data_IF_368774954233
#
_entry.id   IF_368774954233
#
_cell.length_a   1.000
_cell.length_b   1.000
_cell.length_c   1.000
_cell.angle_alpha   90.00
_cell.angle_beta   90.00
_cell.angle_gamma   90.00
#
_symmetry.space_group_name_H-M   'P 1'
#
loop_
_entity.id
_entity.type
_entity.pdbx_description
1 polymer ?
#
# COMPACT_ATOMS: atom_id res chain seq x y z
N UNK A 1 4.00 -4.28 -73.02
CA UNK A 1 5.88 -5.18 -72.21
C UNK A 1 6.40 -4.14 -72.43
N UNK A 2 6.95 -3.38 -71.15
CA UNK A 2 8.27 -2.83 -70.93
C UNK A 2 8.22 -1.91 -69.80
N UNK A 3 9.42 -1.81 -69.15
CA UNK A 3 10.17 -1.15 -67.92
C UNK A 3 10.21 -2.16 -66.71
N UNK A 4 11.38 -2.98 -66.39
CA UNK A 4 12.70 -2.35 -66.05
C UNK A 4 12.58 -1.14 -64.51
N UNK A 5 13.37 -2.22 -63.64
CA UNK A 5 14.01 -2.00 -62.29
C UNK A 5 14.59 -0.58 -62.60
N UNK A 6 13.89 0.03 -61.18
CA UNK A 6 14.93 1.21 -60.31
C UNK A 6 14.61 1.43 -59.25
N UNK A 7 15.61 0.39 -58.46
CA UNK A 7 15.39 0.53 -57.07
C UNK A 7 16.60 2.08 -56.44
N UNK A 8 15.51 2.62 -55.97
CA UNK A 8 16.09 3.64 -55.00
C UNK A 8 16.52 3.65 -53.58
N UNK A 9 17.87 3.08 -53.17
CA UNK A 9 18.16 3.43 -52.05
C UNK A 9 18.03 4.39 -51.21
N UNK A 10 17.09 5.13 -50.17
CA UNK A 10 16.73 5.72 -49.43
C UNK A 10 17.32 5.71 -47.79
N UNK A 11 18.78 5.93 -48.09
CA UNK A 11 19.45 6.23 -47.03
C UNK A 11 18.48 7.24 -45.09
N UNK A 12 18.01 6.82 -44.96
CA UNK A 12 17.38 7.13 -43.48
C UNK A 12 18.07 7.09 -42.02
N UNK A 13 19.00 7.86 -41.92
CA UNK A 13 19.41 7.55 -40.58
C UNK A 13 18.01 8.23 -39.65
N UNK A 14 17.79 7.40 -38.68
CA UNK A 14 16.70 7.36 -37.88
C UNK A 14 17.24 6.89 -36.62
N UNK A 15 17.52 8.45 -35.62
CA UNK A 15 17.84 7.86 -34.38
C UNK A 15 16.87 7.31 -33.67
N UNK A 16 17.23 6.13 -32.98
CA UNK A 16 16.23 5.77 -31.93
C UNK A 16 16.64 6.02 -30.96
N UNK A 17 16.09 6.33 -30.31
CA UNK A 17 15.52 6.81 -28.82
C UNK A 17 15.04 5.66 -28.38
N UNK A 18 15.66 5.31 -27.39
CA UNK A 18 15.61 3.74 -27.01
C UNK A 18 14.74 4.50 -25.89
N UNK A 19 13.30 4.94 -25.96
CA UNK A 19 12.49 5.14 -24.57
C UNK A 19 12.04 4.46 -24.21
N UNK A 20 12.50 3.71 -22.97
CA UNK A 20 11.85 2.67 -21.82
C UNK A 20 10.31 2.42 -22.37
N UNK A 21 10.10 1.31 -22.20
CA UNK A 21 8.08 0.83 -22.43
C UNK A 21 8.13 0.68 -20.69
N UNK A 22 7.80 2.37 -20.11
CA UNK A 22 6.73 2.01 -19.00
C UNK A 22 5.27 1.43 -19.88
N UNK A 23 5.08 0.06 -19.65
CA UNK A 23 3.91 -0.03 -19.58
C UNK A 23 2.78 0.18 -18.64
N UNK A 24 2.39 1.22 -18.79
CA UNK A 24 1.31 1.65 -18.43
C UNK A 24 -0.04 1.10 -18.63
N UNK A 25 -0.48 0.78 -17.32
CA UNK A 25 -1.97 -0.08 -17.36
C UNK A 25 -2.81 0.08 -17.75
N UNK A 26 -3.17 0.05 -19.52
CA UNK A 26 -3.54 0.14 -20.72
C UNK A 26 -5.23 -0.58 -20.29
N UNK A 27 -6.38 0.16 -20.00
CA UNK A 27 -7.24 -0.27 -19.61
C UNK A 27 -8.12 -0.46 -21.36
N UNK A 28 -8.04 -1.71 -21.57
CA UNK A 28 -8.19 -2.39 -23.08
C UNK A 28 -10.06 -2.79 -23.15
N UNK A 29 -10.11 -2.69 -23.84
CA UNK A 29 -11.54 -3.31 -24.28
C UNK A 29 -11.08 -4.69 -25.63
N UNK A 30 -11.72 -5.63 -25.67
CA UNK A 30 -12.20 -6.35 -26.66
C UNK A 30 -13.43 -6.71 -26.97
N UNK A 31 -13.74 -6.61 -27.73
CA UNK A 31 -15.21 -7.09 -28.23
C UNK A 31 -14.98 -8.29 -29.26
N UNK A 32 -16.31 -8.94 -27.93
CA UNK A 32 -16.29 -10.81 -28.45
C UNK A 32 -16.52 -11.27 -30.00
N UNK A 33 -15.60 -11.95 -30.97
CA UNK A 33 -16.20 -12.27 -32.28
C UNK A 33 -16.54 -13.79 -32.22
N UNK A 34 -17.29 -14.28 -33.39
CA UNK A 34 -18.00 -15.50 -33.09
C UNK A 34 -17.43 -16.49 -32.84
N UNK A 35 -17.34 -17.58 -32.42
CA UNK A 35 -17.05 -18.84 -31.61
C UNK A 35 -15.41 -18.70 -30.46
N UNK A 36 -15.51 -17.20 -30.22
CA UNK A 36 -14.55 -16.79 -29.17
C UNK A 36 -14.85 -17.33 -28.01
N UNK A 37 -13.91 -18.45 -26.87
CA UNK A 37 -14.43 -18.80 -25.80
C UNK A 37 -13.67 -17.32 -24.58
N UNK A 38 -14.02 -18.04 -23.61
CA UNK A 38 -13.45 -17.09 -22.48
C UNK A 38 -11.73 -17.50 -22.37
N UNK A 39 -11.55 -18.52 -22.76
CA UNK A 39 -9.93 -19.45 -23.03
C UNK A 39 -9.08 -18.78 -23.85
N UNK A 40 -9.67 -18.48 -24.94
CA UNK A 40 -9.25 -17.83 -26.04
C UNK A 40 -8.62 -16.97 -26.22
N UNK A 41 -9.65 -15.97 -25.42
CA UNK A 41 -9.47 -14.33 -25.35
C UNK A 41 -8.72 -14.23 -24.40
N UNK A 42 -8.68 -14.53 -23.05
CA UNK A 42 -7.82 -14.48 -21.79
C UNK A 42 -6.02 -14.86 -21.97
N UNK A 43 -6.01 -15.80 -23.38
CA UNK A 43 -4.85 -16.38 -23.34
C UNK A 43 -4.27 -15.67 -24.66
N UNK A 44 -5.10 -14.86 -25.24
CA UNK A 44 -4.51 -13.58 -26.43
C UNK A 44 -4.14 -12.66 -25.90
N UNK A 45 -4.64 -12.47 -24.52
CA UNK A 45 -4.20 -11.05 -23.76
C UNK A 45 -3.29 -11.41 -22.32
N UNK A 46 -2.61 -12.44 -22.49
CA UNK A 46 -1.75 -13.09 -21.59
C UNK A 46 -2.46 -12.58 -19.77
N UNK A 47 -3.80 -13.20 -19.88
CA UNK A 47 -4.12 -13.05 -18.71
C UNK A 47 -5.12 -14.64 -17.87
N UNK A 48 -5.73 -14.41 -17.15
CA UNK A 48 -5.99 -16.05 -16.81
C UNK A 48 -8.11 -15.74 -17.28
N UNK A 49 -8.81 -16.74 -17.37
CA UNK A 49 -9.85 -16.80 -17.81
C UNK A 49 -10.40 -16.64 -17.06
N UNK A 50 -10.46 -16.98 -15.07
CA UNK A 50 -10.56 -16.70 -14.27
C UNK A 50 -10.98 -15.25 -14.27
N UNK A 51 -9.83 -14.21 -14.02
CA UNK A 51 -9.36 -12.76 -14.08
C UNK A 51 -10.41 -12.19 -15.33
N UNK A 52 -10.73 -12.65 -16.49
CA UNK A 52 -11.18 -12.32 -17.42
C UNK A 52 -12.53 -12.57 -17.23
N UNK A 53 -13.35 -13.69 -16.51
CA UNK A 53 -14.72 -13.87 -15.70
C UNK A 53 -15.20 -12.80 -14.52
N UNK A 54 -14.19 -12.77 -14.08
CA UNK A 54 -14.49 -11.85 -12.57
C UNK A 54 -14.58 -10.37 -13.35
N UNK A 55 -13.32 -9.77 -14.04
CA UNK A 55 -13.45 -8.47 -14.25
C UNK A 55 -14.94 -8.01 -14.84
N UNK A 56 -15.35 -9.09 -16.00
CA UNK A 56 -16.31 -8.47 -16.82
C UNK A 56 -17.97 -9.35 -16.58
N UNK A 57 -17.64 -10.07 -14.95
CA UNK A 57 -18.90 -10.41 -14.06
C UNK A 57 -19.83 -11.68 -15.35
N UNK A 58 -18.91 -12.61 -15.71
CA UNK A 58 -19.38 -13.54 -16.21
C UNK A 58 -19.04 -15.23 -15.27
N UNK A 59 -20.37 -15.56 -14.65
CA UNK A 59 -20.50 -16.35 -13.52
C UNK A 59 -20.59 -17.43 -14.34
N UNK A 60 -20.61 -17.95 -15.65
CA UNK A 60 -20.77 -19.24 -15.94
C UNK A 60 -20.14 -19.12 -17.54
N UNK A 61 -19.32 -18.30 -17.63
CA UNK A 61 -17.99 -18.35 -18.93
C UNK A 61 -19.02 -18.13 -20.16
N UNK A 62 -20.13 -17.63 -19.85
CA UNK A 62 -21.04 -17.69 -21.29
C UNK A 62 -20.39 -16.10 -22.19
N UNK A 63 -20.49 -16.60 -23.23
CA UNK A 63 -20.26 -14.92 -23.77
C UNK A 63 -20.94 -15.11 -25.32
N UNK A 64 -20.95 -13.58 -25.99
CA UNK A 64 -22.47 -13.15 -26.83
C UNK A 64 -21.07 -12.40 -27.84
N UNK A 65 -21.67 -13.06 -29.06
CA UNK A 65 -21.08 -11.97 -30.51
C UNK A 65 -21.33 -10.52 -30.13
N UNK A 66 -20.42 -9.76 -30.14
CA UNK A 66 -20.16 -8.40 -30.00
C UNK A 66 -20.07 -8.04 -28.46
N UNK A 67 -20.36 -8.55 -27.68
CA UNK A 67 -20.25 -8.27 -26.18
C UNK A 67 -18.88 -7.63 -25.88
N UNK A 68 -18.97 -6.44 -25.16
CA UNK A 68 -17.83 -6.20 -25.22
C UNK A 68 -16.98 -6.07 -23.61
N UNK A 69 -15.58 -6.99 -23.46
CA UNK A 69 -14.59 -7.42 -22.44
C UNK A 69 -13.82 -6.36 -21.73
N UNK A 70 -13.78 -5.87 -20.66
CA UNK A 70 -12.46 -4.93 -20.32
C UNK A 70 -11.02 -6.14 -19.73
N UNK A 71 -10.51 -5.35 -20.42
CA UNK A 71 -9.03 -6.60 -20.17
C UNK A 71 -8.19 -5.18 -19.60
N UNK A 72 -7.85 -6.07 -17.97
CA UNK A 72 -7.05 -5.99 -17.01
C UNK A 72 -5.97 -6.79 -17.10
N UNK A 73 -4.90 -5.87 -18.10
CA UNK A 73 -3.43 -6.73 -18.27
C UNK A 73 -2.56 -6.47 -16.58
N UNK A 74 -2.81 -6.66 -15.63
CA UNK A 74 -2.27 -6.76 -14.29
C UNK A 74 -1.73 -7.92 -14.25
N UNK A 75 -0.36 -7.97 -14.21
CA UNK A 75 0.66 -9.23 -13.86
C UNK A 75 0.06 -9.77 -12.11
N UNK A 76 -0.86 -10.20 -11.90
CA UNK A 76 -0.97 -10.47 -10.15
C UNK A 76 -0.42 -11.57 -10.22
N UNK A 77 0.83 -12.33 -10.44
CA UNK A 77 1.25 -13.82 -10.20
C UNK A 77 1.62 -13.59 -8.49
N UNK A 78 0.81 -14.32 -7.89
CA UNK A 78 1.38 -14.52 -5.93
C UNK A 78 2.56 -15.03 -6.10
N UNK A 79 3.67 -14.54 -5.80
CA UNK A 79 4.52 -15.17 -5.59
C UNK A 79 5.07 -15.53 -4.16
N UNK A 80 4.74 -16.97 -4.52
CA UNK A 80 5.10 -18.26 -3.03
C UNK A 80 6.98 -18.02 -2.96
N UNK A 81 7.83 -17.17 -3.87
CA UNK A 81 8.88 -17.39 -3.85
C UNK A 81 9.94 -15.44 -3.47
N UNK A 82 9.41 -14.33 -3.51
CA UNK A 82 9.97 -13.57 -3.93
C UNK A 82 10.86 -12.96 -3.02
N UNK A 83 10.76 -13.27 -1.50
CA UNK A 83 11.50 -12.11 -0.60
C UNK A 83 13.13 -13.02 -0.64
N UNK A 84 13.23 -14.34 -0.70
CA UNK A 84 14.18 -14.63 -0.59
C UNK A 84 15.68 -14.16 -1.76
N UNK A 85 14.64 -13.71 -2.84
CA UNK A 85 15.56 -14.03 -4.29
C UNK A 85 15.22 -12.39 -4.28
N UNK A 86 14.56 -11.64 -3.87
CA UNK A 86 14.45 -10.16 -3.34
C UNK A 86 15.41 -9.66 -3.04
N UNK A 87 15.73 -10.00 -1.45
CA UNK A 87 16.79 -9.67 -0.30
C UNK A 87 18.01 -9.90 -0.75
N UNK A 88 18.36 -11.14 -1.62
CA UNK A 88 19.57 -10.73 -2.90
C UNK A 88 19.50 -10.10 -3.35
N UNK A 89 18.72 -9.68 -4.10
CA UNK A 89 18.67 -8.39 -5.24
C UNK A 89 18.99 -7.31 -4.43
N UNK A 90 18.14 -6.52 -3.55
CA UNK A 90 18.41 -5.45 -2.63
C UNK A 90 19.94 -5.77 -1.76
N UNK A 91 20.28 -6.91 -1.27
CA UNK A 91 21.42 -6.59 -0.85
C UNK A 91 23.12 -6.67 -2.34
N UNK A 92 22.82 -7.00 -3.28
CA UNK A 92 23.61 -7.26 -4.52
C UNK A 92 23.87 -5.45 -4.66
N UNK A 93 22.59 -5.05 -4.92
CA UNK A 93 22.10 -3.32 -5.32
C UNK A 93 23.23 -3.07 -4.66
N UNK A 94 22.84 -3.05 -3.27
CA UNK A 94 23.56 -2.12 -2.10
C UNK A 94 24.97 -2.29 -2.23
N UNK A 95 25.58 -3.55 -2.64
CA UNK A 95 27.11 -3.67 -2.58
C UNK A 95 27.83 -3.23 -3.61
N UNK A 96 26.89 -2.75 -4.60
CA UNK A 96 27.36 -1.91 -5.98
C UNK A 96 27.77 -0.44 -5.56
N UNK A 97 26.94 0.07 -4.60
CA UNK A 97 28.03 1.13 -4.11
C UNK A 97 28.95 1.24 -3.04
N UNK A 98 29.80 0.27 -3.58
CA UNK A 98 31.13 -0.19 -2.36
C UNK A 98 32.20 0.65 -3.35
N UNK A 99 32.79 1.77 -2.54
CA UNK A 99 33.72 2.53 -2.64
C UNK A 99 33.00 4.25 -2.88
N UNK A 100 31.56 4.25 -3.18
CA UNK A 100 30.86 5.50 -3.26
C UNK A 100 31.20 6.69 -1.71
N UNK A 101 31.24 7.72 -2.26
CA UNK A 101 31.77 8.76 -1.02
C UNK A 101 30.54 8.33 0.02
N UNK A 102 31.26 9.11 1.34
CA UNK A 102 30.31 8.99 2.28
C UNK A 102 30.38 10.68 2.60
N UNK A 103 29.36 11.13 3.00
CA UNK A 103 28.59 12.40 2.70
C UNK A 103 27.62 12.65 3.44
N UNK A 104 27.71 13.24 4.42
CA UNK A 104 26.47 13.56 5.70
C UNK A 104 25.29 14.31 4.90
N UNK A 105 24.34 13.71 5.00
CA UNK A 105 22.99 14.29 4.83
C UNK A 105 22.55 13.49 3.38
N UNK A 106 23.38 13.38 2.42
CA UNK A 106 23.38 13.11 0.99
C UNK A 106 23.48 11.74 0.81
N UNK A 107 22.18 11.45 0.02
CA UNK A 107 21.42 10.18 -0.75
C UNK A 107 21.66 9.58 -1.90
N UNK A 108 22.49 10.15 -2.88
CA UNK A 108 23.03 9.89 -4.33
C UNK A 108 24.06 9.49 -4.51
N UNK A 109 24.36 8.71 -5.68
CA UNK A 109 25.69 8.57 -6.11
C UNK A 109 26.66 9.55 -6.60
N UNK A 110 26.03 10.25 -6.68
CA UNK A 110 26.70 11.52 -6.97
C UNK A 110 27.64 12.37 -6.42
N UNK A 111 26.70 12.63 -5.21
CA UNK A 111 27.44 13.76 -4.15
C UNK A 111 27.26 12.24 -2.63
N UNK A 112 27.61 11.26 -3.06
CA UNK A 112 27.65 10.38 -1.83
C UNK A 112 26.33 10.03 -1.15
N UNK A 113 26.79 9.22 -0.06
CA UNK A 113 25.65 8.54 0.87
C UNK A 113 26.05 8.77 1.93
N UNK A 114 25.41 9.16 3.28
CA UNK A 114 25.08 8.73 4.96
C UNK A 114 24.62 7.52 5.22
N UNK A 115 24.84 6.95 6.15
CA UNK A 115 23.74 5.19 6.26
C UNK A 115 22.24 5.36 5.99
N UNK A 116 21.68 6.58 6.70
CA UNK A 116 20.17 6.97 5.93
C UNK A 116 19.70 7.09 4.57
N UNK A 117 20.63 8.16 3.51
CA UNK A 117 20.78 8.30 2.54
C UNK A 117 20.86 6.61 1.87
N UNK A 118 21.99 6.14 1.81
CA UNK A 118 22.15 4.50 1.35
C UNK A 118 21.13 3.71 1.05
N UNK A 119 20.42 3.45 2.73
CA UNK A 119 19.24 2.77 2.47
C UNK A 119 18.22 3.24 2.11
N UNK A 120 17.32 4.92 1.99
CA UNK A 120 16.65 5.11 1.11
C UNK A 120 16.65 4.80 0.02
N UNK A 121 17.79 5.21 -0.80
CA UNK A 121 18.10 4.92 -2.11
C UNK A 121 18.42 3.47 -2.85
N UNK A 122 19.11 2.78 -1.99
CA UNK A 122 18.74 0.79 -2.50
C UNK A 122 17.35 1.01 -2.42
N UNK A 123 16.51 0.69 -1.11
CA UNK A 123 15.12 0.14 -0.88
C UNK A 123 14.12 0.85 -1.69
N UNK A 124 14.08 2.34 -2.35
CA UNK A 124 13.30 3.43 -2.70
C UNK A 124 13.14 2.23 -4.55
N UNK A 125 14.36 2.68 -4.72
CA UNK A 125 14.85 2.10 -6.52
C UNK A 125 14.61 0.33 -6.53
N UNK A 126 14.06 -0.07 -5.41
CA UNK A 126 14.12 -1.85 -5.31
C UNK A 126 12.44 -1.88 -5.16
N UNK A 127 11.87 -0.67 -5.26
CA UNK A 127 10.57 -0.52 -4.95
C UNK A 127 9.64 -0.89 -3.61
N UNK A 128 10.85 -0.36 -2.62
CA UNK A 128 10.15 -0.52 -1.05
C UNK A 128 9.89 0.60 -0.92
N UNK A 129 8.41 0.60 -0.54
CA UNK A 129 7.38 2.10 0.12
C UNK A 129 8.45 2.69 1.09
N UNK A 130 9.32 3.19 1.21
CA UNK A 130 9.45 3.80 2.35
C UNK A 130 9.95 5.62 2.05
N UNK A 131 9.67 6.02 3.45
CA UNK A 131 9.90 7.43 3.47
C UNK A 131 11.38 8.18 3.51
N UNK A 132 11.74 8.90 3.23
CA UNK A 132 13.37 9.52 3.59
C UNK A 132 13.06 10.07 4.99
N UNK A 133 13.62 9.13 6.22
CA UNK A 133 14.17 9.25 7.20
C UNK A 133 15.83 9.06 7.59
N UNK A 134 15.53 9.68 8.92
CA UNK A 134 17.01 9.26 9.43
C UNK A 134 17.43 8.08 10.23
N UNK A 135 18.81 7.52 10.24
CA UNK A 135 18.97 6.47 10.77
C UNK A 135 18.18 6.05 11.86
N UNK A 136 17.38 6.72 12.93
CA UNK A 136 16.43 6.23 14.09
C UNK A 136 15.12 6.34 13.58
N UNK A 137 14.96 7.32 12.79
CA UNK A 137 13.40 6.75 11.97
C UNK A 137 13.47 6.06 11.03
N UNK A 138 14.15 4.98 10.59
CA UNK A 138 14.31 3.97 9.99
C UNK A 138 14.47 2.88 10.98
N UNK A 139 14.98 2.88 12.30
CA UNK A 139 15.35 1.81 13.05
C UNK A 139 13.74 2.19 14.01
N UNK A 140 13.10 2.75 13.95
CA UNK A 140 11.54 2.97 14.09
C UNK A 140 10.50 2.64 13.71
N UNK A 141 10.89 2.73 12.44
CA UNK A 141 9.80 2.46 11.45
C UNK A 141 10.13 0.78 10.86
N UNK A 142 11.37 0.00 11.00
CA UNK A 142 11.18 -0.87 10.64
C UNK A 142 11.21 -2.08 11.53
N UNK A 143 11.01 -3.36 11.10
CA UNK A 143 10.51 -4.74 11.59
C UNK A 143 11.42 -5.05 12.49
N UNK A 144 11.51 -5.67 13.46
CA UNK A 144 12.27 -6.27 14.24
C UNK A 144 12.52 -8.06 13.27
N UNK A 145 13.97 -8.28 13.40
CA UNK A 145 13.85 -9.89 13.00
C UNK A 145 14.82 -10.37 13.47
N UNK A 146 14.68 -11.85 14.15
CA UNK A 146 15.68 -12.44 15.10
C UNK A 146 16.57 -13.33 14.20
N UNK A 147 16.22 -13.80 12.66
CA UNK A 147 16.13 -14.39 11.63
C UNK A 147 16.93 -13.49 10.34
N UNK A 148 17.82 -12.93 10.46
CA UNK A 148 18.05 -11.63 9.56
C UNK A 148 17.99 -12.62 8.41
N UNK A 149 18.22 -11.68 6.92
CA UNK A 149 17.50 -12.65 5.55
C UNK A 149 18.99 -11.21 4.48
N UNK A 150 19.35 -11.85 3.40
CA UNK A 150 19.98 -11.03 2.95
C UNK A 150 18.96 -9.45 2.34
N UNK A 151 19.31 -8.41 2.51
CA UNK A 151 18.52 -7.01 2.05
C UNK A 151 17.60 -6.73 3.26
N UNK A 152 17.89 -7.33 4.30
CA UNK A 152 17.79 -6.60 6.26
C UNK A 152 18.23 -5.36 6.35
N UNK A 153 18.23 -4.63 7.43
CA UNK A 153 18.72 -3.43 7.48
C UNK A 153 19.87 -3.70 8.83
N UNK A 154 20.56 -3.63 9.15
CA UNK A 154 20.95 -4.28 10.48
C UNK A 154 21.43 -2.45 10.79
N UNK A 155 21.45 -2.51 12.42
CA UNK A 155 21.58 -0.83 13.02
C UNK A 155 22.20 -1.24 14.07
N UNK A 156 22.97 -0.13 14.64
CA UNK A 156 23.86 0.22 15.39
C UNK A 156 24.18 1.33 16.65
N UNK A 157 24.61 0.98 17.87
CA UNK A 157 23.70 1.93 18.95
C UNK A 157 25.52 2.45 18.92
N UNK A 158 25.41 4.02 19.19
CA UNK A 158 26.50 4.89 20.14
C UNK A 158 27.20 4.37 21.04
N UNK A 159 28.87 4.48 21.22
CA UNK A 159 29.59 3.67 22.54
C UNK A 159 28.92 4.68 23.58
N UNK A 160 28.33 3.99 24.37
CA UNK A 160 27.95 4.59 25.64
C UNK A 160 26.45 5.14 25.65
N UNK A 161 26.16 5.06 24.90
CA UNK A 161 24.44 5.65 24.18
C UNK A 161 23.62 4.36 23.54
N UNK A 162 21.99 4.30 24.04
CA UNK A 162 20.92 4.01 23.88
C UNK A 162 20.32 4.83 22.00
N UNK A 163 21.37 5.50 21.93
CA UNK A 163 20.96 6.09 20.59
C UNK A 163 21.46 5.17 19.19
N UNK A 164 20.67 5.10 18.41
CA UNK A 164 20.95 4.28 17.26
C UNK A 164 21.71 5.30 16.06
N UNK A 165 22.92 5.38 16.04
CA UNK A 165 23.51 6.17 15.00
C UNK A 165 24.10 5.80 13.29
N UNK A 166 23.84 4.86 13.49
CA UNK A 166 24.32 4.08 12.13
C UNK A 166 23.90 3.20 11.56
N UNK A 167 23.53 2.52 10.61
CA UNK A 167 22.87 1.32 9.86
C UNK A 167 23.45 1.15 8.38
N UNK A 168 22.94 -0.32 8.06
CA UNK A 168 23.49 -0.69 6.91
C UNK A 168 22.79 -2.17 6.45
N UNK A 169 22.95 -2.82 5.09
CA UNK A 169 22.04 -3.57 4.09
C UNK A 169 23.00 -4.74 4.82
N UNK A 170 21.95 -5.84 4.91
CA UNK A 170 22.82 -7.15 5.34
C UNK A 170 22.93 -7.66 3.99
N UNK A 171 23.97 -8.95 3.65
CA UNK A 171 24.25 -9.39 2.78
C UNK A 171 23.94 -10.83 3.11
N UNK A 172 23.92 -10.98 4.27
CA UNK A 172 24.26 -12.46 4.61
C UNK A 172 25.43 -12.88 5.32
N UNK A 173 25.45 -14.32 5.71
CA UNK A 173 26.99 -14.69 6.47
C UNK A 173 28.05 -13.82 7.03
N UNK A 174 26.99 -12.85 7.89
CA UNK A 174 27.82 -12.00 8.79
C UNK A 174 27.80 -10.40 8.78
N UNK A 175 27.98 -10.17 7.21
CA UNK A 175 28.28 -8.93 6.07
C UNK A 175 27.32 -8.07 6.25
N UNK A 176 27.75 -6.95 5.84
CA UNK A 176 27.00 -5.87 5.50
C UNK A 176 27.09 -4.61 4.57
N UNK A 177 26.77 -4.13 4.10
CA UNK A 177 27.04 -2.70 3.45
C UNK A 177 26.75 -1.41 4.01
N UNK A 178 27.67 -0.86 4.21
CA UNK A 178 27.29 0.72 5.31
C UNK A 178 28.18 1.62 4.63
N UNK A 179 27.48 2.95 4.99
CA UNK A 179 28.20 4.08 5.05
C UNK A 179 28.52 5.09 6.19
N UNK A 180 29.12 4.09 6.64
CA UNK A 180 29.43 4.99 8.23
C UNK A 180 30.52 4.52 9.23
N UNK A 181 30.36 4.92 10.32
CA UNK A 181 31.60 4.58 11.69
C UNK A 181 33.15 4.41 10.81
N UNK A 182 33.75 5.56 10.61
CA UNK A 182 35.10 5.24 10.47
C UNK A 182 35.68 5.21 9.49
N UNK A 183 34.68 4.98 8.45
CA UNK A 183 35.51 4.99 7.15
C UNK A 183 35.01 6.18 5.61
N UNK A 184 35.43 6.98 5.35
CA UNK A 184 35.32 7.88 3.96
C UNK A 184 34.64 7.48 3.04
N UNK A 185 34.06 6.24 2.88
CA UNK A 185 33.45 5.39 1.38
C UNK A 185 32.50 4.45 2.46
N UNK A 186 31.51 4.20 1.17
CA UNK A 186 30.64 2.70 1.62
C UNK A 186 31.15 1.62 1.15
N UNK A 187 31.20 0.68 2.47
CA UNK A 187 31.98 -0.37 2.75
C UNK A 187 31.14 -1.77 2.99
N UNK A 188 31.68 -2.94 2.53
CA UNK A 188 31.52 -4.15 2.99
C UNK A 188 32.30 -4.33 4.28
N UNK A 189 31.37 -4.39 5.35
CA UNK A 189 32.01 -4.70 6.33
C UNK A 189 31.14 -6.08 7.49
N UNK A 190 31.91 -6.39 8.45
CA UNK A 190 31.74 -7.54 9.26
C UNK A 190 30.73 -7.17 10.20
N UNK A 191 29.70 -7.99 10.78
CA UNK A 191 29.68 -8.00 12.38
C UNK A 191 30.52 -8.44 13.34
N UNK A 192 31.35 -9.44 12.78
CA UNK A 192 32.48 -9.63 13.87
C UNK A 192 33.45 -8.27 14.03
N UNK A 193 33.40 -7.10 13.67
CA UNK A 193 34.60 -6.40 13.74
C UNK A 193 34.16 -5.47 15.43
N UNK A 194 34.74 -5.47 15.82
CA UNK A 194 35.09 -4.94 17.45
C UNK A 194 33.73 -4.17 17.60
N UNK A 195 33.70 -3.00 16.77
CA UNK A 195 32.61 -2.40 16.90
C UNK A 195 31.08 -2.23 16.64
N UNK A 196 30.82 -3.70 15.79
CA UNK A 196 29.59 -3.57 15.06
C UNK A 196 29.68 -4.94 16.00
N UNK A 197 30.70 -6.15 16.42
CA UNK A 197 29.78 -6.94 17.47
C UNK A 197 29.56 -6.60 18.89
N UNK A 198 29.82 -5.28 19.31
CA UNK A 198 29.78 -4.53 20.27
C UNK A 198 28.17 -4.08 20.54
N UNK A 199 28.09 -3.54 19.19
CA UNK A 199 27.14 -1.87 19.42
C UNK A 199 26.17 -2.65 18.43
N UNK A 200 26.02 -3.73 18.14
CA UNK A 200 25.04 -4.11 17.31
C UNK A 200 23.44 -4.01 18.09
N UNK A 201 22.45 -3.35 17.14
CA UNK A 201 21.30 -2.87 18.18
C UNK A 201 20.13 -4.14 17.34
N UNK A 202 19.96 -4.00 16.45
CA UNK A 202 18.79 -5.02 16.01
C UNK A 202 19.16 -5.12 14.27
N UNK A 203 17.93 -6.30 14.08
CA UNK A 203 17.87 -6.16 12.51
C UNK A 203 16.47 -6.14 12.50
N UNK A 204 16.52 -4.94 11.18
CA UNK A 204 14.69 -5.05 10.79
C UNK A 204 14.77 -4.92 9.48
N UNK A 205 13.67 -5.29 9.00
CA UNK A 205 13.26 -5.67 7.74
C UNK A 205 12.11 -4.61 7.28
N UNK A 206 12.55 -4.52 5.68
CA UNK A 206 11.66 -3.22 5.09
C UNK A 206 11.39 -4.36 3.60
N UNK A 207 9.92 -4.86 3.83
CA UNK A 207 9.36 -5.82 3.00
C UNK A 207 8.78 -4.67 1.85
N UNK A 208 9.02 -4.28 0.40
CA UNK A 208 7.89 -4.11 -0.26
C UNK A 208 6.51 -5.09 -0.22
N UNK A 209 5.50 -5.33 0.78
CA UNK A 209 4.53 -6.21 0.97
C UNK A 209 3.43 -5.42 0.75
N UNK A 210 3.16 -5.67 0.01
CA UNK A 210 1.56 -4.74 -0.75
C UNK A 210 -0.02 -5.23 -0.17
N UNK A 211 -0.81 -4.43 0.02
CA UNK A 211 -2.23 -4.78 0.38
C UNK A 211 -2.32 -6.64 -0.57
N UNK A 212 -3.13 -7.40 0.38
CA UNK A 212 -3.35 -8.52 0.80
C UNK A 212 -4.68 -8.81 0.53
N UNK A 213 -5.54 -9.17 -0.64
CA UNK A 213 -7.36 -9.56 -0.80
C UNK A 213 -7.05 -11.11 -0.18
N UNK A 214 -8.29 -11.43 1.06
CA UNK A 214 -7.95 -12.59 1.87
C UNK A 214 -8.79 -13.40 0.46
N UNK A 215 -8.35 -14.44 -0.06
CA UNK A 215 -8.66 -15.47 -0.81
C UNK A 215 -9.80 -16.72 -0.23
N UNK A 216 -10.42 -17.78 -0.74
CA UNK A 216 -11.40 -18.30 -0.30
C UNK A 216 -10.97 -19.13 0.86
N UNK A 217 -10.53 -19.90 1.51
CA UNK A 217 -10.30 -20.72 2.58
C UNK A 217 -8.89 -20.18 3.25
N UNK A 218 -8.18 -19.00 2.91
CA UNK A 218 -7.05 -18.57 3.56
C UNK A 218 -7.05 -17.87 4.98
N UNK A 219 -6.36 -18.32 5.55
CA UNK A 219 -6.13 -18.21 7.31
C UNK A 219 -5.47 -17.21 7.48
N UNK A 220 -5.25 -16.65 8.33
CA UNK A 220 -3.81 -15.80 8.98
C UNK A 220 -2.63 -16.59 8.91
N UNK A 221 -2.78 -17.58 9.65
CA UNK A 221 -1.53 -18.51 9.35
C UNK A 221 -0.88 -18.44 8.13
N UNK A 222 -1.72 -19.22 6.98
CA UNK A 222 -1.38 -19.04 5.65
C UNK A 222 -0.64 -17.80 5.09
N UNK A 223 -1.64 -16.95 5.47
CA UNK A 223 -1.22 -15.31 4.93
C UNK A 223 0.18 -15.09 6.05
N UNK A 224 0.44 -15.01 6.94
CA UNK A 224 1.50 -15.24 7.76
C UNK A 224 2.60 -15.49 7.01
N UNK A 225 2.68 -17.26 6.93
CA UNK A 225 3.61 -17.89 6.44
C UNK A 225 4.09 -17.34 4.63
N UNK A 226 2.71 -17.03 3.84
CA UNK A 226 3.06 -16.90 2.76
C UNK A 226 3.92 -15.58 2.48
N UNK A 227 3.75 -14.77 3.62
CA UNK A 227 4.08 -13.10 3.75
C UNK A 227 5.29 -13.17 4.36
N UNK A 228 5.66 -14.26 5.10
CA UNK A 228 6.95 -13.76 6.77
C UNK A 228 6.51 -12.88 7.11
N UNK A 229 4.90 -12.37 7.81
CA UNK A 229 4.57 -11.85 8.54
C UNK A 229 4.03 -12.00 10.04
N UNK A 230 4.55 -11.70 11.22
CA UNK A 230 4.01 -12.57 12.11
C UNK A 230 2.19 -12.13 12.48
N UNK A 231 1.38 -13.61 12.61
CA UNK A 231 -0.20 -13.50 12.83
C UNK A 231 -0.72 -12.22 13.57
N UNK A 232 0.21 -12.14 14.96
CA UNK A 232 0.08 -10.92 15.66
C UNK A 232 0.24 -9.59 14.79
N UNK A 233 0.93 -9.56 13.85
CA UNK A 233 1.85 -8.58 13.16
C UNK A 233 0.02 -7.98 12.41
N UNK A 234 -0.26 -9.19 10.99
CA UNK A 234 -1.45 -8.61 10.32
C UNK A 234 -2.52 -8.44 11.34
N UNK A 235 -2.85 -9.18 12.14
CA UNK A 235 -3.90 -8.93 13.97
C UNK A 235 -3.64 -7.52 13.77
N UNK A 236 -2.80 -7.18 14.74
CA UNK A 236 -2.45 -5.44 14.92
C UNK A 236 -2.94 -4.69 13.95
N UNK A 237 -1.90 -4.95 12.68
CA UNK A 237 -2.31 -3.96 11.34
C UNK A 237 -3.55 -3.62 10.86
N UNK A 238 -4.12 -4.64 10.81
CA UNK A 238 -5.72 -5.04 10.00
C UNK A 238 -6.94 -4.50 11.09
N UNK A 239 -6.44 -4.25 12.50
CA UNK A 239 -7.49 -4.12 13.56
C UNK A 239 -8.40 -5.24 13.78
N UNK A 240 -7.47 -6.57 13.39
CA UNK A 240 -8.61 -8.26 13.47
C UNK A 240 -8.91 -8.21 15.18
N UNK A 241 -10.17 -8.62 15.30
CA UNK A 241 -9.99 -8.96 16.69
C UNK A 241 -10.09 -10.29 16.94
N UNK A 242 -10.52 -10.84 15.54
CA UNK A 242 -10.37 -12.31 15.78
C UNK A 242 -8.99 -13.07 14.52
N UNK A 243 -9.45 -14.32 14.51
CA UNK A 243 -8.31 -15.09 13.52
C UNK A 243 -9.03 -14.99 12.33
N UNK A 244 -10.74 -14.75 12.54
CA UNK A 244 -11.00 -14.81 11.15
C UNK A 244 -11.04 -13.81 10.44
N UNK A 245 -11.35 -14.39 9.17
CA UNK A 245 -10.75 -13.74 7.89
C UNK A 245 -12.17 -13.88 7.05
N UNK A 246 -12.59 -12.77 6.46
CA UNK A 246 -13.64 -12.81 5.57
C UNK A 246 -12.90 -13.19 3.93
N UNK A 247 -13.60 -13.52 3.07
CA UNK A 247 -12.96 -13.33 1.66
C UNK A 247 -12.99 -12.20 1.01
N UNK A 248 -12.60 -11.73 0.31
CA UNK A 248 -12.32 -10.19 -0.26
C UNK A 248 -11.98 -9.35 0.73
N UNK A 249 -11.39 -9.90 1.70
CA UNK A 249 -11.04 -8.42 2.70
C UNK A 249 -9.35 -8.10 2.72
N UNK A 250 -9.17 -6.88 2.88
CA UNK A 250 -7.83 -6.66 1.72
C UNK A 250 -7.38 -6.05 3.98
N UNK A 251 -6.45 -6.98 3.96
CA UNK A 251 -4.78 -6.87 4.20
C UNK A 251 -3.79 -6.28 4.14
N UNK A 252 -2.75 -5.12 4.70
CA UNK A 252 -1.98 -4.80 4.56
C UNK A 252 -1.46 -5.35 5.44
N UNK A 253 -0.11 -6.09 4.61
CA UNK A 253 0.97 -7.19 5.50
C UNK A 253 2.45 -6.60 5.14
N UNK A 254 2.74 -5.08 5.37
CA UNK A 254 3.54 -4.92 6.17
C UNK A 254 3.90 -4.63 7.42
N UNK A 255 4.88 -5.23 7.92
CA UNK A 255 5.11 -5.71 9.14
C UNK A 255 5.58 -4.64 10.05
N UNK A 256 5.36 -3.03 10.05
CA UNK A 256 5.65 -2.04 11.24
C UNK A 256 4.43 -0.92 10.82
N UNK A 257 3.58 -0.78 11.85
CA UNK A 257 2.70 0.29 11.33
C UNK A 257 2.77 1.68 10.54
N UNK A 258 1.92 2.05 9.80
CA UNK A 258 1.99 3.44 9.99
C UNK A 258 1.66 4.09 11.22
N UNK A 259 2.58 4.25 11.86
CA UNK A 259 2.42 5.39 12.74
C UNK A 259 3.72 5.85 12.31
N UNK A 260 3.64 7.38 11.79
CA UNK A 260 3.83 8.23 12.82
C UNK A 260 2.10 9.43 12.68
N UNK A 261 1.63 9.05 13.10
CA UNK A 261 0.12 9.60 13.39
C UNK A 261 -0.96 9.80 14.78
N UNK A 262 -0.92 8.69 15.59
CA UNK A 262 -1.65 8.56 16.91
C UNK A 262 -0.92 8.94 17.99
N UNK A 263 0.37 9.56 17.82
CA UNK A 263 1.13 10.12 19.19
C UNK A 263 1.07 11.33 19.59
N UNK A 264 -0.04 11.91 19.21
CA UNK A 264 -0.53 13.10 20.07
C UNK A 264 -1.85 12.94 20.50
N UNK A 265 -1.38 12.66 21.97
CA UNK A 265 -1.72 12.49 23.58
C UNK A 265 -3.20 13.07 23.99
N UNK A 266 -4.23 12.33 23.97
CA UNK A 266 -5.06 12.62 25.13
C UNK A 266 -5.68 11.48 25.32
N UNK A 267 -5.99 10.79 26.53
CA UNK A 267 -6.72 9.38 27.38
C UNK A 267 -8.32 9.57 26.98
N UNK A 268 -8.68 10.86 26.32
CA UNK A 268 -10.20 10.51 26.10
C UNK A 268 -10.50 10.19 24.37
N UNK A 269 -9.70 8.72 23.85
CA UNK A 269 -10.25 8.47 22.37
C UNK A 269 -10.21 7.11 22.07
N UNK A 270 -10.24 6.21 23.13
CA UNK A 270 -10.20 4.66 23.47
C UNK A 270 -11.51 4.04 22.26
N UNK A 271 -12.69 4.81 21.92
CA UNK A 271 -13.90 4.44 21.10
C UNK A 271 -13.65 4.85 19.92
N UNK A 272 -13.39 6.30 19.39
CA UNK A 272 -12.97 6.72 18.65
C UNK A 272 -11.53 6.23 17.44
N UNK A 273 -10.67 5.60 18.13
CA UNK A 273 -9.43 4.84 17.69
C UNK A 273 -10.39 3.63 16.95
N UNK A 274 -11.19 2.70 18.15
CA UNK A 274 -11.39 1.61 17.45
C UNK A 274 -11.96 1.42 16.43
N UNK A 275 -13.20 2.85 16.42
CA UNK A 275 -13.91 2.94 15.22
C UNK A 275 -12.87 3.37 14.17
N UNK A 276 -12.16 4.34 14.19
CA UNK A 276 -11.27 3.90 12.58
C UNK A 276 -10.62 2.85 12.75
N UNK A 277 -10.13 1.86 13.66
CA UNK A 277 -9.32 1.05 13.46
C UNK A 277 -10.06 -0.24 12.57
N UNK A 278 -11.06 -0.06 12.86
CA UNK A 278 -12.43 -1.32 12.67
C UNK A 278 -12.45 -0.88 10.95
N UNK A 279 -12.83 0.54 10.89
CA UNK A 279 -13.08 1.01 9.35
C UNK A 279 -11.53 1.11 8.23
N UNK A 280 -10.55 0.76 8.35
CA UNK A 280 -9.39 0.35 8.32
C UNK A 280 -9.29 -0.92 7.70
N UNK A 281 -10.39 -2.04 8.44
CA UNK A 281 -10.15 -3.44 8.12
C UNK A 281 -11.09 -3.48 6.63
N UNK A 282 -11.96 -2.97 6.85
CA UNK A 282 -12.96 -3.04 5.82
C UNK A 282 -12.25 -2.10 4.05
N UNK A 283 -11.21 -1.70 4.32
CA UNK A 283 -10.68 -1.25 2.80
C UNK A 283 -11.16 -2.32 1.93
N UNK A 284 -11.42 -1.95 0.57
CA UNK A 284 -11.85 -2.62 -0.47
C UNK A 284 -12.66 -3.46 -0.86
N UNK A 285 -13.58 -3.19 0.44
CA UNK A 285 -14.83 -3.69 0.23
C UNK A 285 -15.68 -3.02 -1.19
N UNK A 286 -16.37 -3.72 -1.77
CA UNK A 286 -17.37 -2.79 -2.45
C UNK A 286 -18.09 -2.21 -2.26
N UNK A 287 -17.97 -0.88 -3.29
CA UNK A 287 -19.65 -0.13 -3.23
C UNK A 287 -20.64 -0.82 -3.92
N UNK A 288 -21.52 -0.82 -2.86
CA UNK A 288 -23.39 -1.44 -3.59
C UNK A 288 -24.35 -0.52 -2.96
N UNK A 289 -25.08 0.56 -3.99
CA UNK A 289 -25.78 1.52 -3.38
C UNK A 289 -26.97 0.77 -2.49
N UNK A 290 -27.32 1.48 -1.37
CA UNK A 290 -28.17 0.97 -0.27
C UNK A 290 -27.84 -0.20 0.73
N UNK A 291 -26.61 -0.68 0.13
CA UNK A 291 -26.04 -1.77 1.34
C UNK A 291 -25.11 -1.13 2.08
N UNK A 292 -25.04 -2.03 3.44
CA UNK A 292 -24.41 -2.14 3.82
C UNK A 292 -23.38 -3.13 4.44
N UNK A 293 -23.70 -4.39 4.14
CA UNK A 293 -22.75 -5.18 4.48
C UNK A 293 -22.00 -5.96 3.19
N UNK A 294 -20.58 -5.85 4.64
CA UNK A 294 -19.45 -5.79 3.82
C UNK A 294 -19.02 -7.18 2.47
N UNK A 295 -19.89 -7.96 2.77
CA UNK A 295 -19.97 -9.31 1.94
C UNK A 295 -20.84 -8.93 0.81
N UNK A 296 -21.78 -8.05 1.05
CA UNK A 296 -22.64 -7.76 -0.89
C UNK A 296 -22.18 -6.33 -0.93
N UNK A 297 -21.74 -5.60 -0.01
CA UNK A 297 -21.18 -4.32 -0.16
C UNK A 297 -21.98 -2.90 0.21
N UNK A 298 -20.66 -1.94 0.18
CA UNK A 298 -21.53 -0.81 1.44
C UNK A 298 -21.53 0.31 0.45
N UNK A 299 -22.47 1.11 0.73
CA UNK A 299 -22.82 2.80 0.27
C UNK A 299 -21.73 3.32 1.41
N UNK A 300 -21.76 5.16 1.14
CA UNK A 300 -21.16 5.71 1.91
C UNK A 300 -22.08 5.69 3.20
N UNK A 301 -23.25 5.80 3.40
CA UNK A 301 -23.67 5.83 4.69
C UNK A 301 -24.05 3.99 5.40
N UNK A 302 -24.10 3.30 4.52
CA UNK A 302 -24.12 1.98 5.27
C UNK A 302 -22.73 1.55 5.77
N UNK A 303 -21.73 1.90 5.49
CA UNK A 303 -20.36 1.92 5.54
C UNK A 303 -20.22 2.46 7.07
N UNK A 304 -20.76 4.06 7.30
CA UNK A 304 -20.86 4.54 8.32
C UNK A 304 -21.43 4.13 9.53
N UNK A 305 -22.56 3.34 9.22
CA UNK A 305 -23.34 2.74 9.98
C UNK A 305 -22.99 1.22 10.37
N UNK A 306 -22.32 0.46 9.32
CA UNK A 306 -21.39 -0.75 9.51
C UNK A 306 -20.48 -0.72 10.96
N UNK A 307 -19.82 0.63 10.46
CA UNK A 307 -18.31 0.38 11.50
C UNK A 307 -18.81 1.28 12.71
N UNK A 308 -19.78 1.91 13.12
CA UNK A 308 -20.83 2.45 13.74
C UNK A 308 -21.31 1.32 14.73
N UNK A 309 -21.69 0.62 14.37
CA UNK A 309 -22.61 0.05 14.85
C UNK A 309 -21.82 -0.99 15.66
N UNK A 310 -20.58 -1.55 15.02
CA UNK A 310 -19.54 -2.72 15.29
C UNK A 310 -18.84 -2.47 16.70
N UNK A 311 -18.93 -0.85 16.93
CA UNK A 311 -18.49 -0.26 18.14
C UNK A 311 -19.55 0.04 19.31
N UNK A 312 -20.76 -0.47 19.30
CA UNK A 312 -22.06 0.09 19.98
C UNK A 312 -22.16 1.51 20.18
N UNK A 313 -22.03 1.72 19.19
CA UNK A 313 -22.21 3.41 18.61
C UNK A 313 -23.56 3.78 18.05
N UNK A 314 -24.62 3.70 19.08
CA UNK A 314 -26.19 4.11 18.54
C UNK A 314 -26.29 5.06 17.50
N UNK A 315 -26.32 4.63 16.35
CA UNK A 315 -27.00 5.11 15.02
C UNK A 315 -28.09 3.95 14.05
N UNK A 316 -29.05 4.85 13.64
CA UNK A 316 -29.78 4.55 12.69
C UNK A 316 -29.44 4.35 11.10
N UNK A 317 -29.36 3.13 11.06
CA UNK A 317 -29.31 3.32 9.10
C UNK A 317 -30.02 4.23 8.58
N UNK A 318 -29.67 5.04 7.82
CA UNK A 318 -30.26 6.44 7.31
C UNK A 318 -29.07 6.95 6.35
N UNK A 319 -29.68 7.81 5.62
CA UNK A 319 -28.64 8.50 4.45
C UNK A 319 -27.78 9.62 4.58
N UNK A 320 -26.19 9.87 3.72
CA UNK A 320 -25.39 10.62 4.42
C UNK A 320 -26.21 12.27 4.81
N UNK A 321 -27.53 12.45 4.37
CA UNK A 321 -28.52 13.85 4.34
C UNK A 321 -28.91 13.67 6.09
N UNK A 322 -29.29 12.16 5.96
CA UNK A 322 -29.67 12.07 7.60
C UNK A 322 -29.01 12.00 8.64
N UNK A 323 -27.61 11.88 8.47
CA UNK A 323 -26.61 12.02 9.71
C UNK A 323 -25.95 13.59 9.23
N UNK A 324 -26.33 13.64 8.22
CA UNK A 324 -25.89 15.51 8.54
C UNK A 324 -27.12 16.16 8.93
N UNK A 325 -28.27 16.19 8.99
CA UNK A 325 -29.32 16.24 10.05
C UNK A 325 -28.68 16.51 11.40
N UNK A 326 -28.86 15.22 12.00
CA UNK A 326 -28.80 14.52 13.28
C UNK A 326 -27.45 15.51 13.93
N UNK A 327 -26.66 15.44 13.06
CA UNK A 327 -25.19 15.30 13.70
C UNK A 327 -24.67 17.30 14.28
N UNK A 328 -24.27 17.71 15.13
CA UNK A 328 -23.74 18.86 15.69
C UNK A 328 -22.54 19.16 14.38
N UNK A 329 -22.44 20.70 14.05
CA UNK A 329 -21.80 20.98 12.94
C UNK A 329 -20.62 21.64 13.48
N UNK A 330 -19.37 21.18 13.37
CA UNK A 330 -18.32 21.46 13.69
C UNK A 330 -16.86 22.24 12.67
N UNK A 331 -16.02 23.36 13.21
CA UNK A 331 -15.01 23.75 12.52
C UNK A 331 -13.65 23.00 12.41
N UNK A 332 -13.67 22.46 13.72
CA UNK A 332 -12.28 21.74 14.66
C UNK A 332 -12.73 20.14 14.55
N UNK A 333 -12.39 18.80 13.64
CA UNK A 333 -12.79 18.06 13.38
C UNK A 333 -11.70 17.38 14.30
N UNK A 334 -12.24 16.31 14.87
CA UNK A 334 -11.58 15.38 15.59
C UNK A 334 -11.18 13.97 14.45
N UNK A 335 -10.09 12.98 15.15
CA UNK A 335 -10.31 11.88 14.30
C UNK A 335 -11.86 11.03 14.72
N UNK A 336 -12.54 10.51 14.04
CA UNK A 336 -13.86 9.92 14.35
C UNK A 336 -15.01 10.19 14.19
N UNK A 337 -14.80 12.22 13.94
CA UNK A 337 -15.93 12.69 13.26
C UNK A 337 -16.43 12.60 11.67
N UNK A 338 -17.51 12.87 11.69
CA UNK A 338 -17.77 12.71 10.15
C UNK A 338 -17.44 13.82 9.48
N UNK A 339 -17.39 13.35 8.10
CA UNK A 339 -17.20 14.70 7.19
C UNK A 339 -18.35 14.63 6.31
N UNK A 340 -19.13 15.47 5.44
CA UNK A 340 -20.56 15.52 4.11
C UNK A 340 -19.66 16.46 3.46
N UNK A 341 -20.28 15.86 2.34
CA UNK A 341 -20.40 16.35 1.20
C UNK A 341 -21.45 16.51 0.58
N UNK A 342 -21.37 17.49 -0.79
CA UNK A 342 -22.82 17.79 -1.45
C UNK A 342 -22.57 17.08 -3.10
N UNK A 343 -23.01 17.62 -3.86
CA UNK A 343 -23.62 17.45 -5.28
C UNK A 343 -22.41 16.33 -6.01
N UNK A 344 -22.02 15.12 -5.01
CA UNK A 344 -21.34 13.98 -5.69
C UNK A 344 -22.22 12.63 -6.95
N UNK A 345 -23.56 13.37 -6.74
CA UNK A 345 -24.43 12.86 -7.90
C UNK A 345 -25.02 13.62 -8.39
N UNK A 346 -24.63 15.12 -8.43
CA UNK A 346 -25.08 16.51 -9.07
C UNK A 346 -26.27 16.74 -8.77
N UNK A 347 -26.62 16.65 -7.77
CA UNK A 347 -28.14 16.61 -7.04
C UNK A 347 -28.36 18.00 -6.12
N UNK A 348 -27.14 18.96 -5.70
CA UNK A 348 -27.33 19.69 -4.65
C UNK A 348 -27.64 19.46 -3.29
N UNK A 349 -27.72 18.33 -2.99
CA UNK A 349 -28.00 17.83 -1.88
C UNK A 349 -26.87 17.59 -1.24
N UNK A 350 -26.74 16.76 0.16
CA UNK A 350 -25.71 15.94 0.90
C UNK A 350 -25.69 14.17 0.18
N UNK A 351 -24.76 14.39 -0.19
CA UNK A 351 -24.79 13.17 -0.84
C UNK A 351 -23.66 11.84 -0.78
N UNK A 352 -22.78 12.62 0.40
CA UNK A 352 -21.60 11.70 0.24
C UNK A 352 -21.21 12.12 1.85
N UNK A 353 -20.50 10.77 2.57
CA UNK A 353 -20.71 11.41 4.09
C UNK A 353 -18.94 10.18 4.31
N UNK A 354 -18.26 10.47 5.16
CA UNK A 354 -16.83 9.52 4.98
C UNK A 354 -16.28 10.03 6.64
N UNK A 355 -15.46 9.01 7.79
CA UNK A 355 -14.94 9.60 8.99
C UNK A 355 -13.39 9.94 8.59
N UNK A 356 -13.58 10.62 9.26
CA UNK A 356 -12.58 11.43 9.17
C UNK A 356 -11.36 11.37 10.07
N UNK A 357 -10.14 10.93 9.36
CA UNK A 357 -8.93 10.48 10.18
C UNK A 357 -8.11 11.52 10.96
N UNK A 358 -8.47 12.51 10.36
CA UNK A 358 -6.68 13.72 10.81
C UNK A 358 -6.52 14.05 9.84
N UNK A 359 -5.53 14.93 10.00
CA UNK A 359 -4.58 15.27 8.85
C UNK A 359 -5.26 15.83 7.42
N UNK A 360 -6.32 16.08 7.57
CA UNK A 360 -7.16 16.75 6.09
C UNK A 360 -7.67 15.31 5.43
N UNK A 361 -7.63 14.04 6.25
CA UNK A 361 -7.47 12.59 5.32
C UNK A 361 -9.12 12.02 5.79
N UNK A 362 -9.75 11.11 5.43
CA UNK A 362 -11.03 10.97 5.57
C UNK A 362 -11.04 9.56 4.63
N UNK A 363 -11.96 8.63 5.23
CA UNK A 363 -12.22 6.74 5.06
C UNK A 363 -13.80 7.10 4.55
N UNK A 364 -14.03 6.27 3.60
CA UNK A 364 -15.45 6.50 3.11
C UNK A 364 -15.36 5.31 1.91
N UNK A 365 -16.33 5.29 1.28
CA UNK A 365 -16.83 4.22 0.17
C UNK A 365 -17.10 4.93 -0.94
N UNK A 366 -16.73 4.14 -2.44
CA UNK A 366 -16.99 5.09 -3.93
C UNK A 366 -17.72 3.76 -4.74
N UNK A 367 -17.87 4.04 -5.66
CA UNK A 367 -18.86 3.12 -6.46
C UNK A 367 -17.16 2.59 -7.04
N UNK A 368 -16.40 3.44 -7.72
CA UNK A 368 -15.41 2.86 -8.56
C UNK A 368 -14.42 2.14 -7.95
N UNK A 369 -14.47 2.52 -6.29
CA UNK A 369 -12.99 2.08 -5.67
C UNK A 369 -12.86 1.38 -3.93
N UNK A 370 -14.77 0.79 -4.02
CA UNK A 370 -15.29 0.52 -2.42
C UNK A 370 -14.63 1.60 -1.44
N UNK A 371 -14.53 0.97 0.00
CA UNK A 371 -13.63 1.92 1.00
C UNK A 371 -12.75 2.22 0.76
N UNK A 372 -12.05 3.21 0.71
CA UNK A 372 -10.78 4.02 0.54
C UNK A 372 -10.64 4.97 1.40
N UNK A 373 -9.32 5.77 1.22
CA UNK A 373 -8.71 7.24 2.01
C UNK A 373 -8.92 7.75 0.86
N UNK A 374 -9.08 9.13 1.13
CA UNK A 374 -9.24 10.13 0.01
C UNK A 374 -8.68 11.60 0.83
N UNK A 375 -7.68 12.39 0.56
CA UNK A 375 -7.11 12.94 1.02
C UNK A 375 -8.30 14.91 0.69
N UNK A 376 -9.06 15.19 1.85
CA UNK A 376 -9.62 16.62 1.61
C UNK A 376 -9.33 18.04 0.28
N UNK A 377 -7.94 17.55 0.60
CA UNK A 377 -7.27 19.16 -0.51
C UNK A 377 -7.59 17.99 -1.93
N UNK A 378 -7.79 17.03 -2.17
CA UNK A 378 -8.09 16.60 -3.26
C UNK A 378 -9.08 17.17 -4.04
N UNK A 379 -8.75 17.68 -5.55
CA UNK A 379 -9.27 18.82 -6.47
C UNK A 379 -11.17 18.52 -6.16
N UNK A 380 -11.32 17.27 -6.82
CA UNK A 380 -12.94 16.32 -6.42
C UNK A 380 -13.49 16.94 -5.31
N UNK A 381 -12.91 16.61 -4.22
CA UNK A 381 -13.71 16.54 -2.66
C UNK A 381 -13.58 18.30 -2.07
N UNK A 382 -11.95 18.58 -2.29
CA UNK A 382 -12.01 20.33 -1.78
C UNK A 382 -13.48 20.94 -2.34
N UNK A 383 -13.62 20.75 -3.46
CA UNK A 383 -15.09 21.81 -4.05
C UNK A 383 -15.99 21.39 -3.55
N UNK A 384 -16.14 20.28 -2.97
CA UNK A 384 -17.71 19.32 -2.60
C UNK A 384 -17.62 19.31 -1.45
N UNK A 385 -17.15 19.77 -0.22
CA UNK A 385 -16.74 19.83 0.74
C UNK A 385 -17.91 20.43 1.58
N UNK A 386 -18.42 20.00 2.46
CA UNK A 386 -19.69 21.37 3.07
C UNK A 386 -19.39 20.99 4.10
N UNK A 387 -19.18 20.40 5.18
CA UNK A 387 -18.25 20.60 6.76
C UNK A 387 -18.13 19.36 7.22
N UNK A 388 -17.99 19.64 8.59
CA UNK A 388 -17.96 18.23 9.86
C UNK A 388 -19.07 18.20 10.56
N UNK A 389 -19.53 16.96 10.88
CA UNK A 389 -20.33 16.75 11.92
C UNK A 389 -19.66 15.55 12.92
N UNK A 390 -20.22 16.15 14.05
CA UNK A 390 -19.34 15.92 15.33
C UNK A 390 -20.28 14.65 15.77
N UNK A 391 -19.31 13.05 16.07
CA UNK A 391 -20.13 11.99 16.31
C UNK A 391 -19.62 12.55 17.91
N UNK A 392 -21.25 12.19 18.65
CA UNK A 392 -21.19 12.00 20.07
C UNK A 392 -20.60 10.86 20.44
N UNK A 393 -19.57 10.07 20.36
CA UNK A 393 -19.12 8.82 21.29
C UNK A 393 -19.65 9.24 22.73
N UNK A 394 -20.32 8.72 23.55
CA UNK A 394 -20.43 8.75 24.57
C UNK A 394 -19.49 8.34 25.70
N UNK A 395 -18.72 9.43 26.07
CA UNK A 395 -17.40 9.83 27.11
C UNK A 395 -17.60 9.08 28.42
N UNK A 396 -18.37 8.15 28.44
CA UNK A 396 -18.89 7.48 30.19
C UNK A 396 -17.10 6.48 30.37
#
# INVERSE_FOLDING_TARGET
MRKRILGMLLLLLGMFFLSGLEVEAADQVHTVSSQETVESIAATYDISAEQLMKTNGLPDGKLYEGQMLRIIQTAYTPSIYQWAERGKQIANYAKSFTGFKKTAGEETPIKGFDSSGLIHWVLSRQKVPIDRLSVEGYYKQGMDTDTPKAGDVIFFLEKGSSKVVTAGIYLGGNRFVNSGYGAETVQVRSTSEKYFAQYQAAYKTYTPKGEHVVQNNETLKSISDNYGVSVDTIKKRNALPTDSLMQGQYLQIYSSPLYPFYANQETSYDKAYAVIKYAYTLRGFTYVFGEYDPMIGMDCSGFIYWVMKEHDISIKRGSAADYYSLLPKIKEPKAGDLVFFRDTDLSQEITHVGIYLGDGRFIHTTKNTGVHITDLTSSYYNQKFESFGQVQINMD
#
